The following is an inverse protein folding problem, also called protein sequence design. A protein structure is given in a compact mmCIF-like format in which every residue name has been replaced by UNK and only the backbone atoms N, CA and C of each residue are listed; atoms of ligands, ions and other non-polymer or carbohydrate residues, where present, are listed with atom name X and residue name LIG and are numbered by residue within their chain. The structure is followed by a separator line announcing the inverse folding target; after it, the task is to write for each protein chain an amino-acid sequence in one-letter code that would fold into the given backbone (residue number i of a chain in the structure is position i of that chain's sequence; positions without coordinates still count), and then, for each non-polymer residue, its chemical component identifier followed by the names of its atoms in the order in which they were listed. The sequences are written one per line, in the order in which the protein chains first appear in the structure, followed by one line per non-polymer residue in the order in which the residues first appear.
data_IF_636862021599
#
_entry.id   IF_636862021599
#
_cell.length_a   1.000
_cell.length_b   1.000
_cell.length_c   1.000
_cell.angle_alpha   90.00
_cell.angle_beta   90.00
_cell.angle_gamma   90.00
#
_symmetry.space_group_name_H-M   'P 1'
#
loop_
_entity.id
_entity.type
_entity.pdbx_description
1 polymer ?
#
# COMPACT_ATOMS: atom_id res chain seq x y z
N UNK A 1 0.41 4.38 11.54
CA UNK A 1 0.67 3.13 10.75
C UNK A 1 1.69 2.51 11.37
N UNK A 2 2.77 2.84 12.35
CA UNK A 2 3.63 1.71 12.87
C UNK A 2 3.41 1.64 13.96
N UNK A 3 2.42 1.89 14.56
CA UNK A 3 1.18 1.48 16.06
C UNK A 3 0.67 0.47 15.62
N UNK A 4 0.61 -0.16 14.25
CA UNK A 4 -0.44 -1.11 13.85
C UNK A 4 0.36 -1.96 13.53
N UNK A 5 1.66 -1.41 12.62
CA UNK A 5 2.42 -3.15 12.41
C UNK A 5 3.65 -2.78 12.42
N UNK A 6 4.03 -2.18 13.10
CA UNK A 6 5.38 -1.75 13.46
C UNK A 6 6.84 -1.08 12.32
N UNK A 7 7.51 -0.78 12.79
CA UNK A 7 8.65 0.04 12.10
C UNK A 7 9.04 -0.80 10.78
N UNK A 8 8.87 -1.92 11.03
CA UNK A 8 9.95 -2.80 9.73
C UNK A 8 8.69 -3.29 8.78
N UNK A 9 7.74 -2.94 8.74
CA UNK A 9 6.40 -3.32 7.88
C UNK A 9 6.07 -2.10 7.43
N UNK A 10 6.58 -0.85 7.53
CA UNK A 10 6.48 0.59 6.95
C UNK A 10 7.54 0.93 5.86
N UNK A 11 7.27 1.16 5.14
CA UNK A 11 7.89 2.09 4.02
C UNK A 11 7.48 3.50 3.61
N UNK A 12 8.34 4.53 3.84
CA UNK A 12 8.92 5.43 3.53
C UNK A 12 9.25 6.54 2.92
N UNK A 13 10.71 5.74 2.61
CA UNK A 13 11.17 6.27 1.47
C UNK A 13 11.32 5.71 0.06
N UNK A 14 11.12 7.07 -0.74
CA UNK A 14 10.87 7.04 -2.20
C UNK A 14 11.28 6.25 -3.20
N UNK A 15 12.51 5.65 -2.80
CA UNK A 15 13.16 4.60 -3.21
C UNK A 15 12.34 3.08 -3.00
N UNK A 16 12.42 2.91 -1.89
CA UNK A 16 11.56 1.82 -1.34
C UNK A 16 10.28 1.18 -2.13
N UNK A 17 9.44 2.62 -1.77
CA UNK A 17 8.34 2.53 -2.40
C UNK A 17 7.75 3.08 -3.80
N UNK A 18 8.89 2.88 -4.75
CA UNK A 18 9.01 2.75 -6.08
C UNK A 18 8.54 1.62 -6.46
N UNK A 19 9.05 0.55 -5.69
CA UNK A 19 8.75 -0.81 -6.39
C UNK A 19 7.29 -1.15 -6.57
N UNK A 20 6.28 -0.51 -5.71
CA UNK A 20 5.13 -1.12 -4.97
C UNK A 20 4.00 -0.21 -5.81
N UNK A 21 4.56 0.78 -6.75
CA UNK A 21 4.04 1.60 -7.88
C UNK A 21 3.64 1.41 -9.17
N UNK A 22 3.58 0.22 -9.61
CA UNK A 22 3.31 -0.51 -10.55
C UNK A 22 2.81 -1.57 -10.64
N UNK A 23 1.74 -1.95 -11.62
CA UNK A 23 1.79 -3.61 -12.01
C UNK A 23 2.45 -3.69 -13.47
N UNK A 24 1.88 -4.41 -13.97
CA UNK A 24 1.92 -5.69 -15.43
C UNK A 24 1.32 -4.53 -15.92
N UNK A 25 0.30 -3.79 -16.05
CA UNK A 25 -0.03 -2.75 -17.11
C UNK A 25 0.92 -1.83 -17.71
N UNK A 26 1.79 -1.23 -17.69
CA UNK A 26 2.65 -0.42 -17.69
C UNK A 26 2.59 1.17 -16.93
N UNK A 27 1.43 1.26 -16.39
CA UNK A 27 0.95 2.39 -15.75
C UNK A 27 2.02 2.32 -14.11
N UNK A 28 2.30 3.34 -13.86
CA UNK A 28 3.20 3.80 -12.75
C UNK A 28 2.64 5.12 -12.10
N UNK A 29 2.47 5.56 -10.77
CA UNK A 29 2.54 5.72 -9.84
C UNK A 29 3.64 5.77 -8.57
N UNK A 30 3.95 6.44 -7.76
CA UNK A 30 4.58 6.30 -6.67
C UNK A 30 4.21 6.86 -5.56
N UNK A 31 3.83 5.99 -4.57
CA UNK A 31 2.86 6.18 -3.37
C UNK A 31 3.70 6.57 -2.36
N UNK A 32 3.10 7.28 -1.09
CA UNK A 32 3.49 8.04 -0.24
C UNK A 32 4.37 7.27 0.80
N UNK A 33 3.24 6.04 0.93
CA UNK A 33 3.91 5.21 1.97
C UNK A 33 3.68 3.55 1.63
N UNK A 34 4.34 2.80 1.77
CA UNK A 34 3.79 1.48 1.49
C UNK A 34 3.88 0.26 2.73
N UNK A 35 2.56 -0.24 3.13
CA UNK A 35 2.47 -1.16 4.82
C UNK A 35 2.00 -2.38 4.13
N UNK A 36 2.50 -3.22 5.06
CA UNK A 36 2.61 -4.83 4.57
C UNK A 36 1.70 -5.21 6.08
N UNK A 37 0.47 -5.40 5.79
CA UNK A 37 0.07 -6.27 6.66
C UNK A 37 -0.18 -7.40 7.25
N UNK A 38 0.18 -8.45 7.79
CA UNK A 38 0.23 -9.61 8.35
C UNK A 38 -1.16 -10.57 9.18
N UNK A 39 -2.41 -9.96 9.17
CA UNK A 39 -3.62 -10.24 10.01
C UNK A 39 -4.53 -9.16 9.72
N UNK A 40 -5.88 -9.95 9.91
CA UNK A 40 -7.33 -9.09 9.73
C UNK A 40 -7.06 -7.60 10.22
N UNK A 41 -6.95 -8.12 11.81
CA UNK A 41 -7.01 -6.82 13.08
C UNK A 41 -6.35 -5.41 12.07
N UNK A 42 -5.02 -6.15 11.74
CA UNK A 42 -4.27 -4.60 11.10
C UNK A 42 -4.62 -3.69 10.15
N UNK A 43 -5.10 -5.24 9.31
CA UNK A 43 -6.24 -4.79 7.70
C UNK A 43 -7.39 -3.43 8.36
N UNK A 44 -8.34 -4.08 8.97
CA UNK A 44 -9.63 -3.09 9.58
C UNK A 44 -8.62 -1.92 10.22
N UNK A 45 -7.84 -1.73 10.96
CA UNK A 45 -7.52 -0.73 11.77
C UNK A 45 -6.83 -0.03 10.24
N UNK A 46 -6.02 -0.12 9.51
CA UNK A 46 -5.61 0.86 8.36
C UNK A 46 -6.82 1.34 8.21
N UNK A 47 -7.56 0.38 7.24
CA UNK A 47 -8.67 1.20 6.49
C UNK A 47 -9.23 2.12 7.35
N UNK A 48 -9.91 2.05 8.56
CA UNK A 48 -10.38 2.70 9.61
C UNK A 48 -9.90 4.42 9.81
N UNK A 49 -7.79 4.04 9.64
CA UNK A 49 -7.14 5.15 9.80
C UNK A 49 -7.15 5.91 8.48
N UNK A 50 -6.90 5.60 7.47
CA UNK A 50 -6.75 5.98 6.03
C UNK A 50 -8.34 6.83 5.70
N UNK A 51 -9.39 5.99 6.35
CA UNK A 51 -10.52 6.70 6.00
C UNK A 51 -10.87 8.09 6.90
N UNK A 52 -10.54 7.85 8.22
CA UNK A 52 -10.47 8.89 9.07
C UNK A 52 -9.51 10.23 8.29
N UNK A 53 -8.53 10.08 7.95
CA UNK A 53 -7.90 10.86 7.22
C UNK A 53 -8.19 11.55 6.25
N UNK A 54 -9.13 10.57 5.31
CA UNK A 54 -8.80 10.97 3.81
C UNK A 54 -7.81 10.62 2.78
N UNK A 55 -7.06 9.97 3.39
CA UNK A 55 -5.94 9.21 2.90
C UNK A 55 -6.21 8.31 1.78
N UNK A 56 -5.70 8.24 0.28
CA UNK A 56 -6.06 7.15 -0.36
C UNK A 56 -5.50 5.92 0.03
N UNK A 57 -6.17 4.42 -0.30
CA UNK A 57 -5.71 3.28 -0.19
C UNK A 57 -5.95 2.39 -0.91
N UNK A 58 -4.49 2.03 -1.43
CA UNK A 58 -4.69 0.78 -2.34
C UNK A 58 -4.22 -0.39 -2.30
N UNK A 59 -5.41 -1.24 -2.36
CA UNK A 59 -4.62 -2.78 -1.68
C UNK A 59 -4.00 -3.25 -2.72
N UNK A 60 -3.04 -3.78 -2.37
CA UNK A 60 -1.90 -4.37 -3.48
C UNK A 60 -1.34 -6.47 -3.25
N UNK A 61 -1.73 -7.35 -3.83
CA UNK A 61 -1.17 -8.57 -3.77
C UNK A 61 0.38 -8.42 -4.28
N UNK A 62 0.63 -9.52 -5.33
CA UNK A 62 1.58 -9.61 -5.64
C UNK A 62 1.89 -8.27 -7.00
N UNK A 63 0.95 -7.86 -7.02
CA UNK A 63 0.85 -6.89 -7.86
C UNK A 63 1.39 -6.91 -9.74
N UNK A 64 0.56 -8.18 -9.54
CA UNK A 64 0.93 -8.98 -11.33
C UNK A 64 -0.47 -8.89 -12.42
N UNK A 65 -1.06 -7.80 -11.68
CA UNK A 65 -2.51 -7.54 -12.87
C UNK A 65 -1.86 -6.37 -13.66
N UNK A 66 -2.76 -6.21 -15.13
CA UNK A 66 -2.53 -5.76 -16.38
C UNK A 66 -2.99 -4.80 -16.70
N UNK A 67 -4.59 -4.33 -16.09
CA UNK A 67 -5.24 -3.47 -15.94
C UNK A 67 -4.94 -2.33 -15.72
N UNK A 68 -4.24 -2.22 -14.58
CA UNK A 68 -3.51 -0.92 -13.75
C UNK A 68 -4.35 -0.63 -12.47
N UNK A 69 -4.74 -1.71 -11.91
CA UNK A 69 -5.75 -1.95 -10.77
C UNK A 69 -5.36 -1.91 -9.81
N UNK A 70 -4.13 -2.06 -9.28
CA UNK A 70 -3.04 -2.06 -8.06
C UNK A 70 -2.30 -0.62 -8.03
N UNK A 71 -2.38 -0.01 -9.27
CA UNK A 71 -1.21 1.25 -9.32
C UNK A 71 -1.99 2.29 -8.31
N UNK A 72 -1.39 3.32 -7.36
CA UNK A 72 -1.72 4.22 -6.80
C UNK A 72 -1.95 5.79 -7.40
N UNK A 73 -2.65 5.60 -8.20
CA UNK A 73 -3.00 6.46 -9.26
C UNK A 73 -3.28 8.13 -8.33
N UNK A 74 -3.79 7.87 -7.48
CA UNK A 74 -4.32 9.16 -6.16
C UNK A 74 -3.31 9.20 -5.08
N UNK A 75 -2.22 8.72 -5.56
CA UNK A 75 -0.53 8.65 -3.91
C UNK A 75 -1.71 7.92 -2.89
N UNK A 76 -1.40 8.03 -2.11
CA UNK A 76 -1.79 7.65 -0.90
C UNK A 76 -1.05 6.48 -0.67
N UNK A 77 -1.63 5.47 0.14
CA UNK A 77 -0.77 4.46 0.84
C UNK A 77 -0.97 2.73 -0.16
N UNK A 78 -0.13 2.47 -0.06
CA UNK A 78 -0.35 0.70 -0.67
C UNK A 78 -0.48 0.04 0.22
N UNK A 79 -1.39 -0.57 0.30
CA UNK A 79 -1.56 -2.14 1.40
C UNK A 79 -1.32 -2.98 0.44
N UNK A 80 0.19 -3.77 1.15
CA UNK A 80 0.58 -4.83 0.63
C UNK A 80 -0.25 -5.87 1.23
N UNK A 81 -0.99 -7.05 0.60
CA UNK A 81 -1.53 -8.38 1.83
C UNK A 81 -0.56 -9.55 1.17
N UNK A 82 0.91 -9.05 0.90
CA UNK A 82 1.49 -10.82 0.01
C UNK A 82 2.12 -11.10 1.43
N UNK A 83 2.02 -10.72 3.02
CA UNK A 83 2.26 -11.65 3.91
C UNK A 83 1.33 -11.67 4.92
N UNK A 84 0.07 -11.82 4.23
CA UNK A 84 -1.26 -12.37 5.00
C UNK A 84 -1.23 -13.76 4.75
#
# INVERSE_FOLDING_TARGET
MVSIVGEKALLTDPGDCWAYGYDNSRRHALPQAVVFAVSHPQVVRIVALCNRYSVALTPRGAGTGTTGATVPDHGGVVLSLEHM
#
